data_IF_339635452682
#
_entry.id   IF_339635452682
#
_cell.length_a   1.000
_cell.length_b   1.000
_cell.length_c   1.000
_cell.angle_alpha   90.00
_cell.angle_beta   90.00
_cell.angle_gamma   90.00
#
_symmetry.space_group_name_H-M   'P 1'
#
loop_
_entity.id
_entity.type
_entity.pdbx_description
1 polymer ?
#
# COMPACT_ATOMS: atom_id res chain seq x y z
N UNK A 1 -10.04 41.43 -1.08
CA UNK A 1 -9.49 40.36 -2.24
C UNK A 1 -8.85 39.66 -1.86
N UNK A 2 -8.48 38.32 -1.87
CA UNK A 2 -7.16 37.83 -1.31
C UNK A 2 -6.36 37.40 -2.09
N UNK A 3 -4.86 37.77 -1.96
CA UNK A 3 -4.06 37.83 -2.90
C UNK A 3 -3.01 36.99 -2.88
N UNK A 4 -2.08 36.59 -3.58
CA UNK A 4 -1.23 35.65 -3.76
C UNK A 4 0.00 35.86 -2.33
N UNK A 5 0.02 37.03 -2.13
CA UNK A 5 0.89 37.45 -0.52
C UNK A 5 0.09 36.52 0.48
N UNK A 6 -1.69 36.53 0.87
CA UNK A 6 -2.11 36.54 1.88
C UNK A 6 -1.73 34.65 1.81
N UNK A 7 -1.85 34.33 0.82
CA UNK A 7 -1.48 33.03 0.37
C UNK A 7 0.00 32.23 0.80
N UNK A 8 0.52 32.70 0.27
CA UNK A 8 2.25 32.72 1.05
C UNK A 8 1.87 32.98 2.64
N UNK A 9 1.54 33.50 3.08
CA UNK A 9 1.85 33.96 4.42
C UNK A 9 0.75 33.11 5.24
N UNK A 10 -0.28 32.38 4.66
CA UNK A 10 -0.95 31.49 5.35
C UNK A 10 -0.07 30.24 5.31
N UNK A 11 0.41 29.71 4.53
CA UNK A 11 1.19 28.49 3.91
C UNK A 11 2.45 28.89 4.87
N UNK A 12 2.86 30.07 5.15
CA UNK A 12 4.17 29.77 6.20
C UNK A 12 3.29 29.88 7.85
N UNK A 13 2.42 30.53 8.10
CA UNK A 13 1.98 30.02 9.25
C UNK A 13 1.44 28.60 9.42
N UNK A 14 1.15 27.79 8.43
CA UNK A 14 0.75 26.11 8.82
C UNK A 14 2.01 25.62 9.08
N UNK A 15 3.06 26.36 8.63
CA UNK A 15 4.78 25.44 8.67
C UNK A 15 5.00 26.19 10.02
N UNK A 16 5.20 27.30 10.53
CA UNK A 16 6.01 27.65 11.25
C UNK A 16 4.87 27.79 12.84
N UNK A 17 3.86 27.82 12.75
CA UNK A 17 3.06 27.89 13.75
C UNK A 17 1.94 27.13 13.99
N UNK A 18 1.81 26.83 13.44
CA UNK A 18 0.57 25.00 13.26
C UNK A 18 1.81 23.65 12.81
N UNK A 19 2.87 24.04 12.61
CA UNK A 19 3.73 22.90 12.73
C UNK A 19 3.79 21.53 12.11
N UNK A 20 2.15 22.11 10.90
CA UNK A 20 2.05 20.86 10.06
C UNK A 20 3.08 20.10 9.15
N UNK A 21 2.79 19.08 8.63
CA UNK A 21 3.54 18.16 7.66
C UNK A 21 4.11 19.23 6.70
N UNK A 22 4.91 19.17 5.84
CA UNK A 22 5.26 19.53 4.72
C UNK A 22 4.20 18.66 3.44
N UNK A 23 3.56 17.71 3.49
CA UNK A 23 2.45 16.89 2.76
C UNK A 23 1.10 17.32 3.28
N UNK A 24 0.73 17.88 4.43
CA UNK A 24 -0.14 18.49 4.38
C UNK A 24 -0.36 20.34 4.22
N UNK A 25 0.84 20.73 4.26
CA UNK A 25 1.45 21.81 3.37
C UNK A 25 1.13 22.12 2.25
N UNK A 26 1.43 21.41 1.60
CA UNK A 26 1.11 20.75 0.06
C UNK A 26 -0.41 20.60 -0.35
N UNK A 27 -0.59 19.72 0.09
CA UNK A 27 -2.38 19.79 -0.19
C UNK A 27 -3.30 20.88 0.45
N UNK A 28 -2.55 21.93 1.01
CA UNK A 28 -3.12 23.21 1.34
C UNK A 28 -3.35 23.90 0.54
N UNK A 29 -1.75 23.75 -0.47
CA UNK A 29 -1.78 24.71 -1.39
C UNK A 29 -2.02 24.39 -2.70
N UNK A 30 -2.20 22.99 -3.10
CA UNK A 30 -2.86 22.42 -4.32
C UNK A 30 -4.43 22.77 -4.24
N UNK A 31 -5.14 22.56 -2.87
CA UNK A 31 -6.72 22.83 -2.55
C UNK A 31 -6.67 24.27 -3.27
N UNK A 32 -6.22 25.49 -2.53
CA UNK A 32 -6.04 26.86 -3.06
C UNK A 32 -5.63 26.87 -4.43
N UNK A 33 -4.85 26.17 -4.98
CA UNK A 33 -4.35 26.07 -6.58
C UNK A 33 -5.49 26.17 -7.47
N UNK A 34 -6.52 24.81 -7.53
CA UNK A 34 -7.68 24.27 -7.33
C UNK A 34 -8.46 25.19 -7.54
N UNK A 35 -9.19 25.96 -6.29
CA UNK A 35 -10.11 27.24 -6.20
C UNK A 35 -9.96 28.50 -7.22
N UNK A 36 -8.28 28.41 -6.67
CA UNK A 36 -8.23 29.99 -7.77
C UNK A 36 -8.34 29.34 -9.40
N UNK A 37 -7.82 28.90 -9.98
CA UNK A 37 -7.74 28.30 -11.47
C UNK A 37 -9.44 27.40 -11.97
N UNK A 38 -9.91 26.69 -11.02
CA UNK A 38 -11.45 25.98 -11.67
C UNK A 38 -12.55 26.95 -11.07
N UNK A 39 -12.30 27.64 -9.96
CA UNK A 39 -13.74 27.98 -9.47
C UNK A 39 -13.51 29.32 -9.73
N UNK A 40 -12.62 30.27 -9.49
CA UNK A 40 -12.05 31.51 -9.63
C UNK A 40 -11.98 32.32 -11.14
N UNK A 41 -11.25 30.81 -11.77
CA UNK A 41 -11.42 31.21 -13.12
C UNK A 41 -9.91 32.67 -13.62
N UNK A 42 -8.97 32.38 -12.14
CA UNK A 42 -8.06 33.21 -12.37
C UNK A 42 -6.60 32.53 -12.43
N UNK A 43 -5.14 32.88 -12.83
CA UNK A 43 -4.31 32.77 -13.15
C UNK A 43 -3.84 32.84 -11.95
N UNK A 44 -3.01 31.16 -11.52
CA UNK A 44 -2.29 31.22 -9.84
C UNK A 44 -0.64 31.04 -10.35
N UNK A 45 0.23 31.94 -9.59
CA UNK A 45 1.41 31.45 -9.53
C UNK A 45 2.03 30.96 -9.26
N UNK A 46 2.51 29.68 -9.61
CA UNK A 46 2.59 28.61 -8.81
C UNK A 46 4.47 28.98 -8.07
N UNK A 47 5.21 29.33 -9.56
CA UNK A 47 6.63 29.80 -8.59
C UNK A 47 6.60 30.80 -7.43
N UNK A 48 5.71 31.28 -7.14
CA UNK A 48 5.79 32.26 -5.91
C UNK A 48 5.90 31.33 -4.91
N UNK A 49 5.31 29.73 -4.44
CA UNK A 49 5.12 28.61 -4.05
C UNK A 49 6.38 27.93 -3.59
N UNK A 50 7.30 28.18 -4.84
CA UNK A 50 8.48 26.75 -4.82
C UNK A 50 9.27 26.83 -3.43
N UNK A 51 9.01 27.39 -2.25
CA UNK A 51 9.54 27.20 -0.63
C UNK A 51 9.21 26.52 0.10
N UNK A 52 8.08 25.73 -0.60
CA UNK A 52 7.64 24.69 0.84
C UNK A 52 8.46 23.07 0.89
N UNK A 53 8.93 22.77 1.65
CA UNK A 53 9.67 21.97 2.42
C UNK A 53 9.77 20.94 1.78
N UNK A 54 10.63 19.95 0.78
CA UNK A 54 10.44 18.82 0.55
C UNK A 54 10.25 17.85 2.14
N UNK A 55 9.41 16.59 1.19
CA UNK A 55 9.04 15.72 1.92
C UNK A 55 10.25 14.98 2.04
N UNK A 56 11.05 14.76 3.29
CA UNK A 56 11.95 13.78 3.08
C UNK A 56 11.42 12.28 2.84
N UNK A 57 12.55 11.83 2.04
CA UNK A 57 12.31 10.69 1.43
C UNK A 57 12.59 9.45 2.56
N UNK A 58 11.20 9.47 3.31
CA UNK A 58 11.65 8.02 4.15
C UNK A 58 11.88 6.62 3.37
N UNK A 59 12.59 5.68 3.58
CA UNK A 59 12.58 4.47 3.03
C UNK A 59 10.98 3.69 3.72
N UNK A 60 10.40 3.19 2.77
CA UNK A 60 9.53 1.92 3.20
C UNK A 60 9.83 1.31 4.45
N UNK A 61 9.05 1.00 5.42
CA UNK A 61 9.02 0.01 6.52
C UNK A 61 8.23 -1.42 6.12
N UNK A 62 9.29 -2.10 5.58
CA UNK A 62 9.52 -3.74 5.75
C UNK A 62 9.64 -4.74 6.73
N UNK A 63 9.02 -5.38 6.82
CA UNK A 63 8.75 -6.33 8.02
C UNK A 63 9.63 -7.59 7.25
N UNK A 64 10.45 -8.35 7.99
CA UNK A 64 10.95 -9.66 7.67
C UNK A 64 10.21 -10.83 7.37
N UNK A 65 10.13 -12.07 6.82
CA UNK A 65 9.52 -12.90 6.25
C UNK A 65 8.93 -13.52 8.17
N UNK A 66 9.86 -13.70 9.09
CA UNK A 66 9.62 -14.41 10.44
C UNK A 66 9.08 -13.15 11.18
N UNK A 67 9.19 -11.83 11.19
CA UNK A 67 8.02 -10.76 11.74
C UNK A 67 6.60 -10.75 11.03
N UNK A 68 6.64 -11.23 9.82
CA UNK A 68 5.02 -11.14 9.25
C UNK A 68 4.39 -13.07 9.56
N UNK A 69 5.45 -13.28 9.80
CA UNK A 69 4.85 -14.98 10.37
C UNK A 69 4.24 -14.87 11.92
N UNK A 70 5.08 -14.18 12.38
CA UNK A 70 4.82 -13.83 14.15
C UNK A 70 3.84 -12.91 14.28
N UNK A 71 3.73 -12.12 13.25
CA UNK A 71 2.59 -11.20 13.34
C UNK A 71 1.05 -11.72 13.13
N UNK A 72 1.23 -12.74 11.98
CA UNK A 72 -0.24 -13.44 11.12
C UNK A 72 -0.81 -14.55 12.92
N UNK A 73 0.67 -14.97 13.77
CA UNK A 73 -0.05 -15.72 14.61
C UNK A 73 -0.46 -15.51 15.72
N UNK A 74 0.16 -13.85 15.88
CA UNK A 74 -0.42 -13.25 17.14
C UNK A 74 -1.74 -13.16 17.26
N UNK A 75 -2.61 -13.26 15.75
CA UNK A 75 -4.06 -13.29 15.39
C UNK A 75 -4.65 -14.31 15.52
N UNK A 76 -5.73 -14.33 16.83
CA UNK A 76 -6.57 -15.41 17.21
C UNK A 76 -8.19 -15.23 16.54
N UNK A 77 -8.37 -14.45 15.96
CA UNK A 77 -9.58 -14.48 15.08
C UNK A 77 -9.28 -14.53 13.69
N UNK A 78 -9.63 -15.88 12.83
CA UNK A 78 -9.65 -16.35 11.49
C UNK A 78 -9.97 -14.86 10.61
N UNK A 79 -11.11 -14.45 10.80
CA UNK A 79 -11.36 -13.46 9.76
C UNK A 79 -10.54 -12.61 9.85
N UNK A 80 -9.82 -11.83 11.00
CA UNK A 80 -8.94 -10.80 11.13
C UNK A 80 -7.37 -11.27 10.72
N UNK A 81 -6.98 -12.37 10.72
CA UNK A 81 -5.99 -13.10 10.33
C UNK A 81 -5.33 -13.15 8.85
N UNK A 82 -7.25 -13.29 8.17
CA UNK A 82 -7.15 -13.60 6.23
C UNK A 82 -6.95 -12.08 6.07
N UNK A 83 -7.44 -10.97 6.73
CA UNK A 83 -7.49 -9.85 6.22
C UNK A 83 -5.96 -9.66 6.19
N UNK A 84 -4.84 -9.42 7.60
CA UNK A 84 -3.97 -9.30 7.19
C UNK A 84 -2.96 -10.04 6.53
N UNK A 85 -3.30 -11.36 6.18
CA UNK A 85 -2.62 -12.30 5.50
C UNK A 85 -2.82 -12.39 3.66
N UNK A 86 -4.15 -11.77 3.59
CA UNK A 86 -4.28 -11.26 2.01
C UNK A 86 -3.66 -9.79 1.35
N UNK A 87 -3.46 -8.85 2.62
CA UNK A 87 -2.55 -7.96 2.25
C UNK A 87 -1.09 -7.70 1.98
N UNK A 88 -0.71 -9.14 2.41
CA UNK A 88 0.29 -9.23 2.68
C UNK A 88 0.94 -10.46 1.54
N UNK A 89 -0.09 -11.47 1.27
CA UNK A 89 0.53 -12.62 0.35
C UNK A 89 -0.21 -12.43 -0.87
N UNK A 90 -0.94 -11.00 -1.48
CA UNK A 90 -1.78 -10.70 -2.36
C UNK A 90 -1.35 -9.12 -2.87
N UNK A 91 -0.39 -8.47 -1.75
CA UNK A 91 -0.05 -7.42 -1.83
C UNK A 91 -1.12 -5.75 -1.76
N UNK A 92 -2.33 -6.19 -1.10
CA UNK A 92 -3.72 -5.57 -1.20
C UNK A 92 -3.64 -4.19 -0.56
N UNK A 93 -4.20 -3.37 -0.59
CA UNK A 93 -4.15 -1.88 -0.22
C UNK A 93 -5.44 -2.56 0.67
N UNK A 94 -5.45 -1.76 1.95
CA UNK A 94 -6.16 -1.68 3.27
C UNK A 94 -7.98 -1.18 2.82
N UNK A 95 -7.83 -0.91 1.85
CA UNK A 95 -9.46 -0.06 1.49
C UNK A 95 -9.27 -1.15 0.76
N UNK A 96 -8.65 -1.69 -0.15
CA UNK A 96 -9.03 -3.28 -1.07
C UNK A 96 -9.47 -4.08 -0.59
N UNK A 97 -8.80 -4.39 0.50
CA UNK A 97 -8.88 -5.83 1.35
C UNK A 97 -10.58 -6.37 1.61
N UNK A 98 -10.77 -4.63 2.45
CA UNK A 98 -12.16 -4.65 2.96
C UNK A 98 -13.06 -4.40 2.34
N UNK A 99 -13.29 -4.01 0.68
CA UNK A 99 -13.69 -4.35 -0.16
C UNK A 99 -14.06 -5.22 -0.72
N UNK A 100 -13.45 -6.54 -0.57
CA UNK A 100 -12.94 -7.78 -1.54
C UNK A 100 -14.70 -8.66 -1.40
N UNK A 101 -15.10 -8.58 -2.25
CA UNK A 101 -16.73 -9.08 -2.37
C UNK A 101 -16.00 -10.85 -3.18
N UNK A 102 -17.23 -12.09 -2.47
CA UNK A 102 -17.15 -13.25 -2.90
C UNK A 102 -16.82 -13.36 -4.59
N UNK A 103 -17.41 -12.91 -5.35
CA UNK A 103 -17.05 -13.02 -7.05
C UNK A 103 -15.58 -11.98 -7.13
N UNK A 104 -15.13 -11.64 -6.25
CA UNK A 104 -13.92 -11.00 -6.65
C UNK A 104 -12.57 -12.75 -6.36
N UNK A 105 -13.08 -13.25 -6.08
CA UNK A 105 -12.13 -14.62 -5.92
C UNK A 105 -12.22 -15.46 -7.03
N UNK A 106 -11.29 -15.66 -7.47
CA UNK A 106 -11.80 -16.50 -8.65
C UNK A 106 -10.05 -17.72 -8.30
N UNK A 107 -11.44 -18.96 -7.86
CA UNK A 107 -10.18 -20.30 -6.95
C UNK A 107 -9.77 -21.08 -7.83
N UNK A 108 -10.53 -21.32 -9.08
CA UNK A 108 -9.89 -22.25 -9.73
C UNK A 108 -8.33 -21.49 -10.47
N UNK A 109 -8.57 -20.41 -10.77
CA UNK A 109 -7.32 -20.12 -11.46
C UNK A 109 -6.46 -19.28 -10.43
N UNK A 110 -6.56 -19.37 -8.83
CA UNK A 110 -6.32 -19.05 -7.72
C UNK A 110 -5.75 -17.23 -8.13
N UNK A 111 -6.93 -16.54 -8.37
CA UNK A 111 -6.80 -15.31 -8.79
C UNK A 111 -7.83 -13.99 -8.18
N UNK A 112 -7.09 -13.00 -7.64
CA UNK A 112 -8.18 -12.18 -7.00
C UNK A 112 -8.30 -11.10 -7.50
N UNK A 113 -9.54 -10.61 -7.99
CA UNK A 113 -9.77 -9.75 -8.95
C UNK A 113 -10.19 -8.32 -7.96
N UNK A 114 -9.27 -7.02 -7.90
CA UNK A 114 -8.91 -5.96 -7.26
C UNK A 114 -9.21 -4.73 -8.49
N UNK A 115 -10.90 -4.74 -8.12
CA UNK A 115 -11.84 -3.47 -8.92
C UNK A 115 -11.38 -2.74 -8.33
N UNK A 116 -11.51 -1.82 -9.11
CA UNK A 116 -11.55 0.15 -9.24
C UNK A 116 -10.61 0.48 -8.09
N UNK A 117 -9.51 0.02 -8.34
CA UNK A 117 -7.59 0.79 -7.93
C UNK A 117 -7.80 1.83 -7.69
N UNK A 118 -6.60 2.04 -7.14
CA UNK A 118 -5.98 3.50 -7.53
C UNK A 118 -6.43 3.99 -8.98
N UNK A 119 -7.22 5.10 -9.19
CA UNK A 119 -7.14 5.44 -10.59
C UNK A 119 -8.49 4.79 -11.70
N UNK A 120 -9.34 3.72 -10.35
CA UNK A 120 -10.39 3.08 -11.52
C UNK A 120 -9.64 2.10 -12.53
N UNK A 121 -8.49 1.17 -12.36
CA UNK A 121 -8.10 0.17 -12.75
C UNK A 121 -8.30 -0.68 -12.42
N UNK A 122 -9.13 -1.78 -13.24
CA UNK A 122 -8.64 -3.42 -12.29
C UNK A 122 -7.51 -3.93 -12.59
N UNK A 123 -7.75 -4.50 -11.82
CA UNK A 123 -6.16 -5.81 -11.63
C UNK A 123 -5.92 -7.18 -11.09
N UNK A 124 -5.58 -7.84 -11.62
CA UNK A 124 -5.38 -8.95 -10.72
C UNK A 124 -4.43 -9.40 -9.58
N UNK A 125 -4.34 -10.19 -9.19
CA UNK A 125 -3.37 -10.46 -7.80
C UNK A 125 -3.58 -11.84 -7.44
N UNK A 126 -2.49 -12.88 -6.49
CA UNK A 126 -2.63 -14.12 -6.16
C UNK A 126 -3.55 -14.61 -5.47
N UNK A 127 -3.88 -15.95 -5.43
CA UNK A 127 -4.16 -16.37 -3.82
C UNK A 127 -3.26 -17.22 -3.65
N UNK A 128 -2.54 -17.02 -2.15
CA UNK A 128 -1.77 -17.74 -1.65
C UNK A 128 -2.45 -19.24 -1.57
N UNK A 129 -1.54 -20.55 -1.58
CA UNK A 129 -1.96 -21.37 -1.27
C UNK A 129 -2.16 -21.74 0.53
N UNK A 130 -1.10 -20.88 1.23
CA UNK A 130 -1.48 -20.98 2.34
C UNK A 130 -2.94 -20.54 3.10
N UNK A 131 -3.84 -19.60 2.14
CA UNK A 131 -4.79 -19.25 2.87
C UNK A 131 -6.22 -19.74 1.60
N UNK A 132 -5.79 -20.49 1.03
CA UNK A 132 -6.75 -20.90 0.13
C UNK A 132 -7.58 -21.60 0.91
N UNK A 133 -7.74 -22.26 1.51
CA UNK A 133 -8.68 -23.40 2.19
C UNK A 133 -9.26 -22.47 3.00
N UNK A 134 -8.73 -21.79 3.75
CA UNK A 134 -9.27 -20.78 4.89
C UNK A 134 -10.43 -19.76 4.02
N UNK A 135 -9.71 -18.92 2.82
CA UNK A 135 -10.98 -18.06 1.76
C UNK A 135 -12.11 -19.04 1.71
N UNK A 136 -11.85 -20.06 0.96
CA UNK A 136 -12.84 -21.06 0.63
C UNK A 136 -13.88 -21.77 1.57
N UNK A 137 -13.56 -21.86 2.83
CA UNK A 137 -14.03 -22.03 3.60
C UNK A 137 -15.20 -20.88 4.49
N UNK A 138 -14.80 -19.41 4.57
CA UNK A 138 -15.35 -18.19 4.35
C UNK A 138 -16.35 -18.33 3.66
N UNK A 139 -16.35 -18.68 2.03
CA UNK A 139 -16.84 -18.71 1.06
C UNK A 139 -18.08 -19.13 0.99
N UNK A 140 -18.23 -20.52 1.73
CA UNK A 140 -19.12 -21.52 1.65
C UNK A 140 -21.26 -20.99 1.62
N UNK A 141 -20.91 -20.27 2.60
CA UNK A 141 -22.23 -19.93 2.42
C UNK A 141 -22.73 -18.10 2.24
N UNK A 142 -22.00 -17.81 1.88
CA UNK A 142 -21.87 -16.58 0.74
C UNK A 142 -22.18 -16.33 -0.73
N UNK A 143 -22.93 -15.03 -0.47
CA UNK A 143 -23.97 -14.75 -2.26
C UNK A 143 -22.28 -14.25 -2.69
N UNK A 144 -22.68 -13.93 -3.96
CA UNK A 144 -21.55 -13.67 -4.85
C UNK A 144 -20.87 -12.35 -4.74
N UNK A 145 -22.04 -11.56 -4.70
CA UNK A 145 -21.82 -9.71 -4.28
C UNK A 145 -21.98 -9.78 -3.21
N UNK A 146 -21.28 -10.33 -2.22
CA UNK A 146 -21.40 -10.31 -0.56
C UNK A 146 -20.24 -9.61 -0.33
N UNK A 147 -19.35 -8.73 0.71
CA UNK A 147 -18.14 -8.81 1.23
C UNK A 147 -17.63 -9.70 1.79
N UNK A 148 -16.57 -10.07 1.54
CA UNK A 148 -15.81 -11.46 2.52
C UNK A 148 -15.83 -10.43 4.12
N UNK A 149 -15.48 -9.49 4.18
CA UNK A 149 -15.41 -8.84 5.36
C UNK A 149 -16.75 -7.59 6.05
N UNK A 150 -17.26 -8.59 6.63
CA UNK A 150 -18.49 -7.47 7.43
C UNK A 150 -18.52 -6.95 7.90
N UNK A 151 -18.80 -5.46 8.11
CA UNK A 151 -18.62 -4.55 9.26
C UNK A 151 -19.78 -4.48 10.27
N UNK A 152 -19.88 -3.50 11.59
CA UNK A 152 -20.86 -3.65 12.28
C UNK A 152 -22.18 -3.48 11.89
N UNK A 153 -22.41 -2.72 10.89
CA UNK A 153 -24.03 -2.21 10.02
C UNK A 153 -23.79 -3.84 9.08
N UNK A 154 -25.08 -4.28 8.92
CA UNK A 154 -25.40 -5.43 8.19
C UNK A 154 -25.37 -4.78 6.36
N UNK A 155 -24.89 -5.49 5.65
CA UNK A 155 -24.92 -4.98 4.24
C UNK A 155 -23.65 -4.35 4.19
N UNK A 156 -23.27 -3.74 4.72
CA UNK A 156 -21.59 -2.65 4.49
C UNK A 156 -20.37 -3.89 4.94
N UNK A 157 -19.17 -3.02 4.84
CA UNK A 157 -17.81 -3.79 4.45
C UNK A 157 -17.28 -3.59 5.80
N UNK A 158 -16.27 -3.84 6.23
CA UNK A 158 -15.21 -3.67 7.29
C UNK A 158 -14.96 -2.39 6.82
N UNK A 159 -14.81 -1.39 7.80
CA UNK A 159 -14.52 -0.17 8.05
C UNK A 159 -13.12 0.06 7.88
N UNK A 160 -11.72 0.87 7.26
CA UNK A 160 -10.33 0.61 7.14
C UNK A 160 -9.82 0.67 8.37
N UNK A 161 -10.19 1.80 9.19
CA UNK A 161 -10.11 1.51 10.80
C UNK A 161 -9.93 0.57 11.50
N UNK A 162 -10.67 0.12 10.93
CA UNK A 162 -10.82 -1.33 11.91
C UNK A 162 -9.85 -2.23 11.59
N UNK A 163 -9.75 -2.31 10.18
CA UNK A 163 -8.44 -3.12 9.73
C UNK A 163 -6.94 -2.97 9.92
N UNK A 164 -7.04 -1.46 10.15
CA UNK A 164 -5.68 -0.91 10.36
C UNK A 164 -5.38 -1.15 12.38
N UNK A 165 -6.82 -1.34 12.94
CA UNK A 165 -6.56 -1.51 14.44
C UNK A 165 -6.46 -2.95 14.37
N UNK A 166 -6.95 -3.85 13.93
CA UNK A 166 -6.44 -5.04 13.66
C UNK A 166 -5.02 -5.41 13.59
N UNK A 167 -4.56 -4.16 12.71
CA UNK A 167 -3.14 -4.86 12.46
C UNK A 167 -2.05 -3.96 13.46
N UNK A 168 -2.35 -2.94 14.04
CA UNK A 168 -2.03 -2.20 15.28
C UNK A 168 -2.00 -3.37 16.30
N UNK A 169 -3.16 -4.33 16.74
CA UNK A 169 -2.76 -5.01 17.80
C UNK A 169 -1.99 -6.83 17.67
N UNK A 170 -1.96 -6.32 16.40
CA UNK A 170 -1.78 -7.95 15.98
C UNK A 170 0.27 -7.20 15.95
N UNK A 171 0.20 -6.66 16.06
CA UNK A 171 1.86 -5.48 15.71
C UNK A 171 2.61 -5.92 17.47
N UNK A 172 1.52 -5.13 18.01
CA UNK A 172 2.08 -5.18 19.49
C UNK A 172 2.11 -6.42 20.25
N UNK A 173 1.02 -7.67 19.70
CA UNK A 173 1.08 -8.92 20.31
C UNK A 173 2.47 -9.59 19.65
N UNK A 174 2.53 -9.20 18.53
CA UNK A 174 3.92 -10.47 18.24
C UNK A 174 5.01 -9.18 18.62
N UNK A 175 5.12 -8.47 19.43
CA UNK A 175 6.36 -7.56 20.41
C UNK A 175 7.48 -7.15 18.99
N UNK A 176 6.39 -6.62 17.58
CA UNK A 176 7.64 -6.22 16.74
C UNK A 176 7.84 -4.48 17.02
N UNK A 177 8.74 -4.13 17.13
CA UNK A 177 9.23 -2.87 17.31
C UNK A 177 9.44 -1.56 16.30
N UNK A 178 9.02 -2.47 14.96
CA UNK A 178 9.34 -1.45 14.08
C UNK A 178 8.03 -0.42 14.12
N UNK A 179 8.21 0.93 13.64
CA UNK A 179 7.03 1.73 13.17
C UNK A 179 5.72 1.35 12.01
N UNK A 180 5.77 0.51 11.77
CA UNK A 180 4.96 -0.76 10.44
C UNK A 180 3.33 -0.19 10.85
N UNK A 181 2.83 0.13 9.60
CA UNK A 181 1.58 0.92 9.01
C UNK A 181 0.63 -0.82 8.48
N UNK A 182 -0.54 -1.02 8.23
CA UNK A 182 -1.12 -1.83 7.02
C UNK A 182 -0.13 -1.74 5.85
N UNK A 183 0.07 -0.41 5.63
CA UNK A 183 0.92 -0.02 4.03
C UNK A 183 2.47 -0.98 4.23
N UNK A 184 3.35 -1.47 5.49
CA UNK A 184 4.22 -2.36 5.29
C UNK A 184 4.11 -3.52 4.97
N UNK A 185 2.64 -4.39 5.50
CA UNK A 185 2.38 -5.38 4.99
C UNK A 185 2.55 -5.70 3.02
N UNK A 186 2.12 -4.95 2.38
CA UNK A 186 2.08 -4.75 0.70
C UNK A 186 3.68 -4.38 0.64
N UNK A 187 4.41 -3.30 1.33
CA UNK A 187 5.98 -3.38 1.34
C UNK A 187 6.72 -4.47 1.40
N UNK A 188 6.08 -5.05 2.50
CA UNK A 188 6.98 -6.66 2.73
C UNK A 188 7.01 -7.33 1.34
N UNK A 189 5.53 -7.57 1.04
CA UNK A 189 5.46 -8.55 0.15
C UNK A 189 6.25 -8.02 -1.53
N UNK A 190 6.17 -6.89 -1.97
CA UNK A 190 6.69 -6.34 -2.94
C UNK A 190 8.74 -6.90 -2.82
N UNK A 191 8.81 -6.11 -1.73
CA UNK A 191 10.18 -6.58 -1.23
C UNK A 191 10.73 -7.96 -0.97
N UNK A 192 9.68 -9.05 -0.38
CA UNK A 192 10.26 -10.67 -0.69
C UNK A 192 10.12 -11.15 -2.14
N UNK A 193 8.82 -10.76 -2.94
CA UNK A 193 9.11 -10.71 -4.05
C UNK A 193 10.37 -10.58 -5.16
N UNK A 194 10.76 -9.10 -5.16
CA UNK A 194 11.79 -8.76 -5.61
C UNK A 194 12.82 -9.54 -4.85
N UNK A 195 13.23 -9.87 -3.35
CA UNK A 195 14.30 -10.29 -3.08
C UNK A 195 14.16 -12.19 -3.45
N UNK A 196 13.09 -12.35 -3.84
CA UNK A 196 13.00 -13.87 -4.55
C UNK A 196 13.31 -14.06 -5.94
N UNK A 197 13.07 -12.73 -6.49
CA UNK A 197 14.08 -13.37 -8.10
C UNK A 197 12.82 -12.37 -9.09
N UNK A 198 11.46 -12.36 -8.90
CA UNK A 198 10.47 -12.13 -9.80
C UNK A 198 10.69 -10.27 -10.13
N UNK A 199 10.66 -10.47 -11.76
CA UNK A 199 10.56 -8.88 -12.00
C UNK A 199 10.03 -8.22 -11.95
N UNK A 200 10.70 -6.96 -11.61
CA UNK A 200 9.92 -5.60 -10.97
C UNK A 200 8.51 -5.06 -11.83
N UNK A 201 8.83 -5.33 -12.97
CA UNK A 201 7.64 -5.21 -14.41
C UNK A 201 5.88 -6.03 -13.81
N UNK A 202 6.61 -7.57 -13.04
CA UNK A 202 5.32 -8.19 -12.51
C UNK A 202 4.76 -7.77 -11.45
N UNK A 203 5.77 -7.22 -10.31
CA UNK A 203 5.84 -6.51 -9.19
C UNK A 203 4.93 -5.62 -9.38
N UNK A 204 4.82 -4.59 -10.60
CA UNK A 204 3.90 -3.38 -10.73
C UNK A 204 2.93 -3.48 -11.17
N UNK A 205 2.52 -4.71 -11.83
CA UNK A 205 1.51 -5.54 -12.29
C UNK A 205 0.72 -5.86 -11.06
N UNK A 206 1.06 -6.41 -10.46
CA UNK A 206 0.17 -7.31 -9.26
C UNK A 206 0.44 -6.11 -8.01
N UNK A 207 0.57 -4.92 -8.31
CA UNK A 207 0.20 -3.95 -7.25
C UNK A 207 -0.73 -2.73 -7.88
N UNK A 208 -0.25 -2.63 -9.21
CA UNK A 208 -1.05 -1.83 -9.85
C UNK A 208 -0.78 -0.59 -9.54
N UNK A 209 1.13 -0.60 -9.94
CA UNK A 209 0.83 1.05 -10.24
C UNK A 209 1.21 1.78 -11.15
N UNK A 210 0.98 2.81 -11.28
CA UNK A 210 0.94 3.81 -12.70
C UNK A 210 2.46 4.01 -13.51
N UNK A 211 2.95 4.14 -12.51
CA UNK A 211 4.62 3.98 -12.64
C UNK A 211 5.22 3.11 -11.87
N UNK A 212 6.56 2.74 -12.52
CA UNK A 212 7.41 1.76 -12.46
C UNK A 212 8.63 2.34 -11.90
N UNK A 213 8.35 3.83 -11.30
CA UNK A 213 9.22 4.97 -10.48
C UNK A 213 8.50 4.79 -9.08
N UNK A 214 6.87 4.27 -8.56
CA UNK A 214 6.79 3.48 -7.48
C UNK A 214 7.21 2.37 -6.78
N UNK A 215 7.43 1.36 -8.31
CA UNK A 215 7.79 -0.01 -7.47
C UNK A 215 9.45 -0.03 -7.41
N UNK A 216 10.22 0.98 -8.16
CA UNK A 216 11.81 0.73 -7.89
C UNK A 216 11.74 1.49 -6.59
N UNK A 217 10.78 2.02 -5.22
CA UNK A 217 11.47 1.92 -4.09
C UNK A 217 11.82 1.03 -2.85
N UNK A 218 11.50 -0.31 -3.67
CA UNK A 218 11.53 -1.72 -3.02
C UNK A 218 13.06 -2.05 -3.69
N UNK A 219 13.85 -1.70 -4.94
CA UNK A 219 15.21 -2.14 -5.33
C UNK A 219 16.40 -1.20 -3.97
N UNK A 220 15.74 0.19 -3.50
CA UNK A 220 16.32 0.19 -2.78
C UNK A 220 16.46 0.09 -1.06
N UNK A 221 15.02 -0.90 -0.97
CA UNK A 221 15.37 -1.54 0.30
C UNK A 221 16.07 -3.01 0.38
N UNK A 222 15.80 -3.78 -0.95
CA UNK A 222 16.74 -5.11 -0.86
C UNK A 222 18.29 -4.98 -0.81
N UNK A 223 18.82 -5.44 -0.03
CA UNK A 223 20.22 -5.30 -0.27
C UNK A 223 20.63 -6.47 -0.59
N UNK A 224 19.63 -7.60 -0.85
CA UNK A 224 20.12 -9.12 -0.92
C UNK A 224 20.04 -9.25 -2.54
N UNK A 225 19.54 -8.13 -3.54
CA UNK A 225 19.77 -8.81 -4.83
C UNK A 225 21.11 -8.41 -5.09
N UNK A 226 21.44 -7.15 -4.92
CA UNK A 226 22.73 -6.97 -5.67
C UNK A 226 24.19 -8.26 -5.30
N UNK A 227 23.58 -8.43 -4.11
CA UNK A 227 25.37 -9.52 -3.64
C UNK A 227 24.65 -11.15 -4.35
N UNK A 228 23.52 -11.50 -4.81
CA UNK A 228 23.10 -12.64 -5.90
C UNK A 228 23.29 -11.64 -7.39
N UNK A 229 24.10 -11.22 -7.55
CA UNK A 229 24.64 -10.82 -8.91
C UNK A 229 25.81 -11.25 -9.13
N UNK A 230 26.04 -12.32 -9.89
CA UNK A 230 27.07 -12.96 -10.58
C UNK A 230 27.68 -11.84 -11.01
N UNK A 231 29.08 -11.63 -11.07
CA UNK A 231 29.71 -10.85 -12.57
C UNK A 231 29.63 -12.11 -13.86
N UNK A 232 30.08 -11.24 -15.33
CA UNK A 232 29.58 -11.83 -16.41
C UNK A 232 31.34 -12.48 -16.11
N UNK A 233 31.97 -12.51 -15.87
CA UNK A 233 33.55 -12.82 -15.60
C UNK A 233 33.41 -14.13 -14.78
N UNK A 234 32.84 -14.09 -13.81
CA UNK A 234 32.40 -15.33 -12.64
C UNK A 234 31.33 -16.38 -13.10
N UNK A 235 30.59 -16.14 -14.58
CA UNK A 235 29.89 -17.41 -14.89
C UNK A 235 30.44 -17.24 -16.41
N UNK A 236 31.86 -16.85 -17.29
CA UNK A 236 32.59 -17.59 -18.16
C UNK A 236 33.53 -18.94 -17.42
N UNK A 237 32.53 -20.14 -18.08
CA UNK A 237 33.68 -21.32 -18.44
C UNK A 237 34.94 -21.22 -18.82
N UNK A 238 35.67 -21.59 -18.38
CA UNK A 238 36.92 -21.40 -19.08
C UNK A 238 36.62 -22.18 -20.54
N UNK A 239 37.10 -21.59 -21.71
CA UNK A 239 37.19 -22.38 -22.79
C UNK A 239 38.26 -23.39 -22.95
N UNK A 240 37.00 -24.54 -22.95
CA UNK A 240 38.21 -25.81 -23.25
C UNK A 240 38.84 -25.78 -24.53
#
# INVERSE_FOLDING_TARGET
>A
MIRESDIRQYLEYLITNRQVSSSTARLALNALKFYYINIQKRKFNYLMFGGLPKKPKRLPVVLSKDEVLRLLNSVSNPKHKLILALMYSAGLRVSEVVKLKVQDLDFDNKIIWVRQGKGKKDRQSLISEKIFIDLKNLTVNMAADQYLFLGQKPGFCLKTRSAEKIFANALAKADIKKLATCHSLRHSFATHLLEGGTDIRYIQTLLGHSSLQTTQIYTKVSNKFLSQIKSPLDTSSPAK
#
